data_IF_597474853878
#
_entry.id   IF_597474853878
#
_cell.length_a   1.000
_cell.length_b   1.000
_cell.length_c   1.000
_cell.angle_alpha   90.00
_cell.angle_beta   90.00
_cell.angle_gamma   90.00
#
_symmetry.space_group_name_H-M   'P 1'
#
loop_
_entity.id
_entity.type
_entity.pdbx_description
1 polymer ?
#
# COMPACT_ATOMS: atom_id res chain seq x y z
N UNK A 1 0.58 -22.60 -18.07
CA UNK A 1 1.68 -21.98 -17.61
C UNK A 1 1.28 -20.38 -16.85
N UNK A 2 1.90 -20.71 -15.85
CA UNK A 2 1.86 -19.79 -14.53
C UNK A 2 3.01 -18.25 -15.24
N UNK A 3 2.32 -17.23 -15.40
CA UNK A 3 2.95 -15.69 -15.97
C UNK A 3 3.85 -15.38 -14.54
N UNK A 4 4.45 -14.27 -14.73
CA UNK A 4 5.62 -13.99 -13.70
C UNK A 4 4.73 -13.48 -12.56
N UNK A 5 4.28 -13.46 -11.73
CA UNK A 5 3.63 -12.87 -10.44
C UNK A 5 4.55 -11.73 -9.35
N UNK A 6 3.68 -10.49 -9.61
CA UNK A 6 4.59 -9.76 -8.65
C UNK A 6 3.99 -9.74 -7.15
N UNK A 7 5.04 -9.58 -6.44
CA UNK A 7 4.53 -9.79 -4.90
C UNK A 7 4.79 -8.34 -4.47
N UNK A 8 3.43 -8.35 -3.42
CA UNK A 8 2.96 -6.91 -3.13
C UNK A 8 2.58 -6.86 -1.42
N UNK A 9 3.50 -6.52 -0.57
CA UNK A 9 3.30 -6.05 0.88
C UNK A 9 2.12 -5.47 1.02
N UNK A 10 1.40 -5.74 1.82
CA UNK A 10 -0.09 -5.34 2.10
C UNK A 10 -0.25 -5.24 3.86
N UNK A 11 -0.55 -3.66 3.94
CA UNK A 11 -0.49 -3.37 5.28
C UNK A 11 -2.14 -3.01 5.94
N UNK A 12 -2.95 -3.62 7.01
CA UNK A 12 -3.99 -3.85 7.02
C UNK A 12 -4.46 -4.27 8.15
N UNK A 13 -4.85 -3.76 9.28
CA UNK A 13 -5.34 -4.33 10.67
C UNK A 13 -6.50 -5.07 10.48
N UNK A 14 -7.72 -5.26 9.22
CA UNK A 14 -8.56 -5.97 9.07
C UNK A 14 -9.62 -5.98 10.11
N UNK A 15 -9.51 -5.25 10.75
CA UNK A 15 -10.61 -5.09 12.16
C UNK A 15 -11.47 -4.99 12.49
N UNK A 16 -12.11 -4.91 11.48
CA UNK A 16 -14.01 -5.08 11.22
C UNK A 16 -14.42 -5.90 10.16
N UNK A 17 -16.23 -6.46 10.31
CA UNK A 17 -16.12 -7.30 9.88
C UNK A 17 -16.39 -7.00 8.03
N UNK A 18 -16.65 -5.33 8.13
CA UNK A 18 -16.50 -5.10 6.45
C UNK A 18 -14.82 -5.18 6.17
N UNK A 19 -14.13 -5.47 7.02
CA UNK A 19 -12.38 -5.46 6.51
C UNK A 19 -12.42 -6.95 5.82
N UNK A 20 -13.27 -7.74 6.25
CA UNK A 20 -13.00 -9.08 6.21
C UNK A 20 -13.75 -9.44 4.79
N UNK A 21 -14.91 -8.22 4.37
CA UNK A 21 -15.50 -8.77 2.95
C UNK A 21 -14.50 -7.97 2.06
N UNK A 22 -13.80 -7.42 2.47
CA UNK A 22 -13.10 -6.42 1.33
C UNK A 22 -12.04 -6.98 1.33
N UNK A 23 -11.70 -7.48 2.50
CA UNK A 23 -10.01 -8.21 2.20
C UNK A 23 -10.16 -9.81 1.01
N UNK A 24 -11.69 -10.53 1.42
CA UNK A 24 -11.88 -11.67 0.13
C UNK A 24 -12.05 -10.90 -1.30
N UNK A 25 -12.65 -10.04 -1.60
CA UNK A 25 -12.85 -9.51 -2.94
C UNK A 25 -11.43 -8.76 -3.34
N UNK A 26 -10.54 -8.54 -2.38
CA UNK A 26 -9.56 -8.00 -2.67
C UNK A 26 -8.44 -8.65 -3.21
N UNK A 27 -7.90 -9.77 -2.33
CA UNK A 27 -7.24 -10.95 -2.59
C UNK A 27 -7.64 -11.37 -3.87
N UNK A 28 -8.79 -11.89 -4.46
CA UNK A 28 -9.55 -12.36 -5.54
C UNK A 28 -8.82 -11.79 -6.60
N UNK A 29 -9.40 -10.04 -6.62
CA UNK A 29 -9.06 -9.43 -7.94
C UNK A 29 -7.66 -9.64 -8.03
N UNK A 30 -6.30 -9.47 -7.01
CA UNK A 30 -4.94 -9.35 -7.16
C UNK A 30 -4.42 -10.82 -7.49
N UNK A 31 -5.26 -11.84 -7.24
CA UNK A 31 -4.99 -13.39 -7.25
C UNK A 31 -5.31 -13.21 -8.97
N UNK A 32 -6.45 -13.23 -9.63
CA UNK A 32 -6.52 -13.51 -11.18
C UNK A 32 -5.33 -12.36 -11.75
N UNK A 33 -5.17 -11.15 -11.11
CA UNK A 33 -3.90 -10.74 -12.03
C UNK A 33 -2.68 -10.65 -11.97
N UNK A 34 -2.72 -11.71 -11.40
CA UNK A 34 -1.18 -12.22 -10.94
C UNK A 34 -0.31 -11.74 -10.19
N UNK A 35 -1.24 -11.15 -9.23
CA UNK A 35 -0.39 -10.37 -7.64
C UNK A 35 -0.41 -11.32 -6.51
N UNK A 36 0.63 -11.16 -5.71
CA UNK A 36 0.38 -12.20 -4.27
C UNK A 36 0.76 -10.94 -3.56
N UNK A 37 -0.72 -10.97 -2.77
CA UNK A 37 -0.08 -9.83 -1.35
C UNK A 37 -0.12 -10.55 -0.56
N UNK A 38 1.44 -10.33 0.23
CA UNK A 38 1.34 -10.72 1.06
C UNK A 38 0.84 -9.66 2.73
N UNK A 39 0.12 -9.83 3.86
CA UNK A 39 -0.45 -9.03 4.78
C UNK A 39 0.20 -8.80 6.03
N UNK A 40 -0.02 -7.76 6.19
CA UNK A 40 0.91 -7.86 8.09
C UNK A 40 -0.71 -6.66 8.31
N UNK A 41 -0.97 -6.44 9.54
CA UNK A 41 -1.74 -6.24 10.29
C UNK A 41 -1.13 -4.53 11.01
N UNK A 42 0.37 -4.57 10.76
CA UNK A 42 0.76 -3.24 11.26
C UNK A 42 1.96 -2.89 10.87
N UNK A 43 2.46 -1.45 10.58
CA UNK A 43 3.71 -1.61 10.27
C UNK A 43 5.02 -1.37 10.41
N UNK A 44 5.41 -2.01 12.14
CA UNK A 44 6.65 -2.32 12.68
C UNK A 44 7.10 -4.08 11.97
N UNK A 45 6.29 -4.93 12.04
CA UNK A 45 6.45 -6.20 11.17
C UNK A 45 6.37 -6.05 9.68
N UNK A 46 6.11 -5.33 9.18
CA UNK A 46 5.56 -5.05 7.31
C UNK A 46 7.21 -4.30 7.41
N UNK A 47 7.66 -3.77 8.08
CA UNK A 47 8.93 -2.68 7.96
C UNK A 47 9.64 -3.11 7.74
N UNK A 48 9.83 -4.72 9.01
CA UNK A 48 11.07 -5.71 9.06
C UNK A 48 10.98 -6.80 8.08
N UNK A 49 10.14 -6.97 7.60
CA UNK A 49 9.92 -8.21 6.28
C UNK A 49 10.27 -7.54 4.79
N UNK A 50 10.03 -6.15 4.98
CA UNK A 50 10.76 -5.27 3.82
C UNK A 50 11.66 -5.39 3.64
N UNK A 51 12.68 -4.86 5.22
CA UNK A 51 13.91 -4.20 4.71
C UNK A 51 14.77 -5.73 4.33
N UNK A 52 14.46 -7.19 4.98
CA UNK A 52 14.73 -8.03 5.06
C UNK A 52 14.80 -8.11 3.52
N UNK A 53 13.81 -8.59 2.85
CA UNK A 53 13.41 -8.72 1.92
C UNK A 53 12.82 -8.37 1.01
N UNK A 54 13.83 -6.72 0.41
CA UNK A 54 13.60 -5.51 -0.14
C UNK A 54 13.14 -6.02 -1.61
N UNK A 55 14.23 -6.79 -2.03
CA UNK A 55 14.02 -6.97 -3.40
C UNK A 55 13.33 -7.75 -4.18
N UNK A 56 12.45 -8.64 -2.99
CA UNK A 56 11.01 -9.14 -3.81
C UNK A 56 9.79 -8.51 -3.99
N UNK A 57 9.69 -7.26 -3.31
CA UNK A 57 8.58 -6.91 -3.21
C UNK A 57 8.89 -6.08 -4.53
N UNK A 58 7.43 -5.53 -5.38
CA UNK A 58 7.41 -4.68 -6.50
C UNK A 58 6.70 -3.66 -6.37
N UNK A 59 5.64 -3.82 -5.06
CA UNK A 59 4.79 -2.55 -4.41
C UNK A 59 4.68 -2.73 -3.62
N UNK A 60 4.11 -1.55 -2.32
CA UNK A 60 3.51 -1.57 -1.61
C UNK A 60 2.05 -0.73 -1.28
N UNK A 61 0.79 -1.86 -0.95
CA UNK A 61 -0.17 -1.15 -0.11
C UNK A 61 -0.71 -1.11 1.11
N UNK A 62 -0.87 0.28 1.13
CA UNK A 62 -1.09 1.09 3.02
C UNK A 62 -2.74 1.41 2.55
N UNK A 63 -3.23 0.93 4.33
CA UNK A 63 -4.45 1.30 4.97
C UNK A 63 -3.92 2.24 5.30
N UNK A 64 -5.29 3.55 4.93
CA UNK A 64 -5.08 4.75 5.34
C UNK A 64 -4.96 4.91 6.93
N UNK A 65 -5.82 4.07 7.22
CA UNK A 65 -6.13 3.95 9.50
C UNK A 65 -5.38 2.27 9.57
N UNK A 66 -4.18 2.33 9.77
CA UNK A 66 -3.68 0.93 10.40
C UNK A 66 -2.92 0.89 12.28
N UNK A 67 -2.67 -0.05 12.41
CA UNK A 67 -1.81 0.00 13.84
C UNK A 67 0.03 0.15 13.26
N UNK A 68 0.60 1.03 13.87
CA UNK A 68 2.58 1.22 13.60
C UNK A 68 3.17 -0.21 14.36
N UNK A 69 2.77 -0.44 15.89
CA UNK A 69 2.86 -1.35 16.52
C UNK A 69 2.24 -2.76 16.41
N UNK A 70 3.25 -3.49 16.46
CA UNK A 70 2.18 -4.61 16.46
C UNK A 70 1.98 -4.90 17.67
N UNK A 71 1.54 -4.26 19.06
CA UNK A 71 1.49 -4.23 20.16
C UNK A 71 0.11 -3.12 20.85
N UNK A 72 0.18 -2.73 19.43
CA UNK A 72 -0.84 -1.18 19.46
C UNK A 72 -2.41 -1.58 19.64
N UNK A 73 -2.92 -1.18 20.46
CA UNK A 73 -4.22 -1.74 20.83
C UNK A 73 -5.21 -1.07 19.67
N UNK A 74 -5.11 0.12 19.58
CA UNK A 74 -5.52 1.11 18.14
C UNK A 74 -4.97 1.75 17.02
N UNK A 75 -5.51 1.61 15.71
CA UNK A 75 -5.27 2.47 15.10
C UNK A 75 -3.76 3.54 14.99
N UNK A 76 -3.62 4.26 14.34
CA UNK A 76 -2.50 5.52 14.98
C UNK A 76 -2.77 6.35 13.42
N UNK A 77 -3.51 7.38 14.38
CA UNK A 77 -3.84 8.78 13.27
C UNK A 77 -3.26 9.40 12.34
N UNK A 78 -1.39 9.17 12.91
CA UNK A 78 -0.48 9.22 12.16
C UNK A 78 0.37 8.07 11.41
N UNK A 79 -0.82 7.60 11.25
CA UNK A 79 -0.02 6.11 10.39
C UNK A 79 0.75 6.44 9.10
N UNK A 80 -0.19 6.83 8.72
CA UNK A 80 0.68 7.35 6.94
C UNK A 80 1.89 8.58 6.86
N UNK A 81 1.91 9.71 7.67
CA UNK A 81 2.72 10.20 8.01
C UNK A 81 3.85 10.06 7.97
N UNK A 82 3.77 9.28 9.21
CA UNK A 82 4.98 7.80 9.49
C UNK A 82 5.70 6.68 9.34
N UNK A 83 4.52 6.26 8.07
CA UNK A 83 4.95 4.99 6.95
C UNK A 83 5.86 5.32 6.11
N UNK A 84 5.11 6.69 5.70
CA UNK A 84 6.00 7.52 4.12
C UNK A 84 7.52 8.26 4.97
N UNK A 85 7.34 8.47 5.85
CA UNK A 85 9.02 8.67 6.77
C UNK A 85 9.94 7.50 6.64
N UNK A 86 9.34 6.45 7.29
CA UNK A 86 10.14 5.07 7.33
C UNK A 86 10.68 4.92 5.75
N UNK A 87 9.71 4.80 4.83
CA UNK A 87 9.59 4.36 3.52
C UNK A 87 11.13 5.28 2.88
N UNK A 88 10.74 6.23 3.22
CA UNK A 88 11.41 7.94 2.76
C UNK A 88 13.24 6.88 3.07
N UNK A 89 13.35 7.27 4.27
CA UNK A 89 14.76 6.51 5.23
C UNK A 89 15.08 5.38 4.53
N UNK A 90 14.16 4.11 4.55
CA UNK A 90 14.56 2.76 4.05
C UNK A 90 15.20 3.22 2.27
N UNK A 91 14.16 3.62 1.10
CA UNK A 91 14.77 3.79 -0.18
C UNK A 91 15.73 4.32 -0.30
N UNK A 92 15.96 5.87 0.80
CA UNK A 92 17.79 6.55 0.94
C UNK A 92 18.47 5.23 1.15
N UNK A 93 18.58 4.41 2.12
CA UNK A 93 19.88 3.48 2.26
C UNK A 93 19.70 2.17 1.42
N UNK A 94 18.37 2.11 0.67
CA UNK A 94 18.71 1.05 -0.25
C UNK A 94 18.80 1.37 -1.58
N UNK A 95 18.69 3.01 -1.70
CA UNK A 95 18.85 3.61 -2.89
C UNK A 95 18.46 3.06 -4.28
N UNK A 96 17.21 2.96 -4.10
CA UNK A 96 15.90 2.49 -4.49
C UNK A 96 14.43 3.04 -4.16
N UNK A 97 13.78 3.20 -5.07
CA UNK A 97 12.36 3.55 -4.75
C UNK A 97 10.93 3.16 -5.11
N UNK A 98 10.30 2.30 -4.56
CA UNK A 98 9.32 1.53 -4.61
C UNK A 98 7.89 2.07 -5.04
N UNK A 99 7.23 1.46 -5.54
CA UNK A 99 5.86 2.29 -5.65
C UNK A 99 5.27 1.62 -4.62
N UNK A 100 4.21 2.97 -3.93
CA UNK A 100 3.49 2.54 -2.96
C UNK A 100 2.16 3.33 -2.97
N UNK A 101 1.08 2.30 -2.23
CA UNK A 101 -0.43 2.94 -2.39
C UNK A 101 -1.17 2.90 -1.33
N UNK A 102 -2.24 4.11 -1.60
CA UNK A 102 -2.99 4.26 -0.27
C UNK A 102 -4.32 3.86 -0.45
N UNK A 103 -5.14 3.03 0.40
CA UNK A 103 -6.10 2.89 -0.02
C UNK A 103 -7.11 3.09 1.11
N UNK A 104 -8.03 4.08 1.36
CA UNK A 104 -8.71 4.60 2.07
C UNK A 104 -9.96 4.26 2.01
N UNK A 105 -11.08 4.21 2.90
CA UNK A 105 -12.21 4.15 3.47
C UNK A 105 -12.77 5.59 3.36
N UNK A 106 -12.46 6.86 3.35
CA UNK A 106 -13.06 8.01 3.23
C UNK A 106 -12.22 9.47 1.92
N UNK A 107 -12.06 10.12 2.93
CA UNK A 107 -11.39 11.22 2.01
C UNK A 107 -10.25 11.09 1.62
N UNK A 108 -10.01 11.29 -0.14
CA UNK A 108 -9.14 11.05 -0.66
C UNK A 108 -8.21 12.44 -0.48
N UNK A 109 -8.38 13.27 -0.56
CA UNK A 109 -7.40 14.65 -0.53
C UNK A 109 -6.90 14.94 0.35
N UNK A 110 -6.95 14.18 1.82
CA UNK A 110 -6.26 14.50 2.96
C UNK A 110 -4.95 14.00 2.86
N UNK A 111 -4.47 13.24 1.83
CA UNK A 111 -3.03 12.86 1.74
C UNK A 111 -2.74 13.49 0.78
N UNK A 112 -2.84 14.52 0.41
CA UNK A 112 -2.31 15.25 -1.29
C UNK A 112 -1.21 16.02 -0.47
N UNK A 113 -0.80 16.27 0.77
CA UNK A 113 0.12 16.98 0.93
C UNK A 113 1.40 16.05 1.79
N UNK A 114 1.46 15.14 2.25
CA UNK A 114 1.91 13.60 2.11
C UNK A 114 2.65 13.47 1.45
N UNK A 115 1.93 13.04 0.33
CA UNK A 115 2.33 12.80 -1.39
C UNK A 115 3.43 13.95 -1.51
N UNK A 116 2.62 15.08 -1.87
CA UNK A 116 3.76 16.38 -2.48
C UNK A 116 4.92 16.42 -1.61
N UNK A 117 4.92 15.87 0.11
CA UNK A 117 5.89 15.88 0.89
C UNK A 117 6.96 14.84 0.34
N UNK A 118 6.31 13.79 -0.12
CA UNK A 118 7.56 12.14 -0.21
C UNK A 118 7.78 12.92 -1.61
N UNK A 119 6.77 13.25 -2.99
CA UNK A 119 8.08 13.56 -3.81
C UNK A 119 8.92 14.48 -3.77
N UNK A 120 8.82 15.48 -3.07
CA UNK A 120 9.77 16.46 -2.57
C UNK A 120 11.18 15.83 -2.45
N UNK A 121 11.08 14.80 -1.39
CA UNK A 121 12.02 14.01 -0.45
C UNK A 121 12.51 12.86 -1.39
N UNK A 122 11.97 12.90 -2.55
CA UNK A 122 12.67 11.63 -4.03
C UNK A 122 11.57 10.35 -3.43
N UNK A 123 11.25 10.16 -2.49
CA UNK A 123 10.39 8.99 -1.73
C UNK A 123 9.01 8.57 -2.68
N UNK A 124 8.54 9.17 -3.65
CA UNK A 124 7.11 8.86 -4.33
C UNK A 124 7.36 9.52 -5.94
N UNK A 125 7.25 9.02 -7.05
CA UNK A 125 6.95 9.28 -8.31
C UNK A 125 5.74 9.20 -9.07
N UNK A 126 4.55 10.05 -8.62
CA UNK A 126 3.28 10.19 -8.65
C UNK A 126 2.70 10.05 -9.95
N UNK A 127 3.61 11.19 -10.90
CA UNK A 127 3.45 10.94 -12.37
C UNK A 127 4.11 9.97 -13.27
N UNK A 128 4.47 8.70 -12.81
CA UNK A 128 5.19 7.55 -13.32
C UNK A 128 3.91 6.37 -12.56
N UNK A 129 3.73 6.40 -11.53
CA UNK A 129 2.78 5.43 -10.85
C UNK A 129 1.54 5.31 -10.93
N UNK A 130 0.86 6.82 -11.55
CA UNK A 130 -0.88 6.97 -10.88
C UNK A 130 -1.20 7.62 -10.14
N UNK A 131 -2.55 7.44 -9.85
CA UNK A 131 -3.00 7.77 -8.75
C UNK A 131 -2.23 6.62 -7.39
N UNK A 132 -2.11 7.54 -6.03
CA UNK A 132 -1.47 6.82 -5.00
C UNK A 132 -2.54 6.65 -3.89
N UNK A 133 -3.90 7.47 -4.32
CA UNK A 133 -5.59 7.00 -3.12
C UNK A 133 -5.85 6.35 -3.99
N UNK A 134 -6.71 5.67 -3.29
CA UNK A 134 -8.06 4.24 -3.72
C UNK A 134 -8.50 4.29 -2.58
N UNK A 135 -10.20 4.24 -3.12
CA UNK A 135 -11.13 3.97 -2.03
C UNK A 135 -11.54 2.62 -1.76
N UNK A 136 -11.36 2.22 -0.76
CA UNK A 136 -11.63 0.63 -0.54
C UNK A 136 -12.94 0.21 -0.96
N UNK A 137 -14.05 0.41 -1.21
CA UNK A 137 -15.40 0.31 -1.37
C UNK A 137 -15.66 0.68 -3.06
N UNK A 138 -14.30 1.04 -3.99
CA UNK A 138 -14.33 1.26 -5.18
C UNK A 138 -14.12 -0.28 -5.70
N UNK A 139 -15.03 -1.14 -6.01
CA UNK A 139 -14.49 -2.59 -6.82
C UNK A 139 -15.03 -2.17 -8.08
N UNK A 140 -15.41 -1.10 -9.17
CA UNK A 140 -16.22 -1.08 -9.91
C UNK A 140 -14.58 -0.86 -11.15
N UNK A 141 -14.90 -0.22 -12.10
CA UNK A 141 -14.28 0.25 -13.55
C UNK A 141 -13.81 1.62 -13.12
N UNK A 142 -14.29 2.22 -12.33
CA UNK A 142 -13.29 3.99 -11.59
C UNK A 142 -11.99 4.06 -11.51
N UNK A 143 -11.53 5.26 -11.88
CA UNK A 143 -10.41 5.12 -11.52
C UNK A 143 -9.43 5.33 -10.16
N UNK A 144 -10.74 4.91 -9.54
CA UNK A 144 -10.38 4.98 -8.06
C UNK A 144 -10.35 3.68 -7.44
N UNK A 145 -10.61 2.73 -8.40
CA UNK A 145 -10.84 1.55 -8.18
C UNK A 145 -9.67 0.38 -7.71
N UNK A 146 -10.14 -0.46 -6.89
CA UNK A 146 -8.87 -1.16 -6.57
C UNK A 146 -7.93 -2.01 -7.92
N UNK A 147 -9.16 -2.47 -8.57
CA UNK A 147 -8.27 -2.59 -10.08
C UNK A 147 -8.01 -1.77 -11.16
N UNK A 148 -7.65 -0.63 -10.93
CA UNK A 148 -7.02 0.60 -11.36
C UNK A 148 -5.89 0.74 -11.11
N UNK A 149 -5.49 0.08 -9.49
CA UNK A 149 -5.01 0.46 -8.51
C UNK A 149 -3.76 -0.81 -8.96
N UNK A 150 -4.67 -1.71 -9.04
CA UNK A 150 -3.79 -3.39 -9.51
C UNK A 150 -3.15 -3.46 -10.98
N UNK A 151 -4.01 -2.56 -12.30
CA UNK A 151 -3.10 -2.02 -12.83
C UNK A 151 -2.43 -1.09 -13.28
N UNK A 152 -2.17 -0.21 -12.50
CA UNK A 152 -0.88 0.48 -12.17
C UNK A 152 0.21 -0.15 -11.40
N UNK A 153 -0.11 -0.88 -10.26
CA UNK A 153 1.15 -1.90 -10.06
C UNK A 153 1.75 -2.68 -11.28
N UNK A 154 0.94 -3.25 -11.83
CA UNK A 154 1.43 -3.75 -13.24
C UNK A 154 2.27 -3.51 -13.75
N UNK A 155 2.31 -1.88 -14.40
CA UNK A 155 2.82 -0.99 -15.25
C UNK A 155 3.93 -0.65 -14.99
N UNK A 156 3.92 -0.56 -13.43
CA UNK A 156 5.48 0.19 -12.74
C UNK A 156 6.55 -0.74 -12.99
#
# INVERSE_FOLDING_TARGET
MSGIRYKVLWVDDLSGTQDEIFATGFESVADEKGIDLIPFTNWEEAELELKKNFKSYSSIILDANCKYGKDDNKTDEFFIPSVIASLARMFGEKRQVKPWYILSAGTMSKFDDVIQIAQRDHAAHQEEWGNMVYLKDAIDNSSNSVDAMFTNILKV
#
